data_IF_228951767922
#
_entry.id   IF_228951767922
#
_cell.length_a   1.000
_cell.length_b   1.000
_cell.length_c   1.000
_cell.angle_alpha   90.00
_cell.angle_beta   90.00
_cell.angle_gamma   90.00
#
_symmetry.space_group_name_H-M   'P 1'
#
loop_
_entity.id
_entity.type
_entity.pdbx_description
1 polymer ?
#
# COMPACT_ATOMS: atom_id res chain seq x y z
N UNK A 1 8.81 -3.90 -3.74
CA UNK A 1 7.35 -3.27 -4.06
C UNK A 1 6.75 -4.17 -2.54
N UNK A 2 6.95 -5.35 -2.28
CA UNK A 2 6.35 -5.91 -1.00
C UNK A 2 6.63 -5.19 0.39
N UNK A 3 8.21 -4.50 0.36
CA UNK A 3 8.39 -3.73 1.40
C UNK A 3 7.81 -2.88 1.67
N UNK A 4 7.69 -2.15 0.95
CA UNK A 4 6.66 -0.69 0.77
C UNK A 4 5.36 -0.99 1.39
N UNK A 5 4.81 -1.94 0.85
CA UNK A 5 3.30 -2.73 1.56
C UNK A 5 3.42 -2.82 3.03
N UNK A 6 4.44 -3.48 3.48
CA UNK A 6 4.53 -3.67 4.84
C UNK A 6 4.62 -2.51 5.33
N UNK A 7 5.13 -1.45 4.99
CA UNK A 7 5.37 0.09 5.33
C UNK A 7 4.38 -0.04 6.07
N UNK A 8 3.51 0.36 4.51
CA UNK A 8 2.41 0.98 4.32
C UNK A 8 1.14 0.39 5.03
N UNK A 9 1.37 -1.11 5.05
CA UNK A 9 0.23 -1.73 6.13
C UNK A 9 0.51 -1.39 7.77
N UNK A 10 1.69 -1.23 8.37
CA UNK A 10 1.92 -0.67 9.55
C UNK A 10 1.14 0.54 9.89
N UNK A 11 1.87 1.58 8.92
CA UNK A 11 1.45 3.18 8.85
C UNK A 11 0.00 3.39 9.22
N UNK A 12 -0.62 2.74 8.44
CA UNK A 12 -2.14 2.54 8.06
C UNK A 12 -3.12 2.22 9.37
N UNK A 13 -2.74 0.91 10.20
CA UNK A 13 -3.08 0.79 11.34
C UNK A 13 -3.02 1.51 12.30
N UNK A 14 -1.67 2.31 12.23
CA UNK A 14 -0.98 3.00 13.12
C UNK A 14 -2.52 4.39 12.91
N UNK A 15 -3.01 4.77 11.64
CA UNK A 15 -3.71 5.84 11.82
C UNK A 15 -5.00 5.15 11.97
N UNK A 16 -5.49 3.96 12.14
CA UNK A 16 -6.59 3.42 12.59
C UNK A 16 -6.73 3.15 14.01
N UNK A 17 -5.64 3.09 14.76
CA UNK A 17 -5.64 3.08 15.86
C UNK A 17 -5.54 4.77 16.53
N UNK A 18 -5.00 5.54 16.32
CA UNK A 18 -4.57 6.66 16.51
C UNK A 18 -5.45 8.18 16.32
N UNK A 19 -6.31 7.47 15.19
CA UNK A 19 -7.20 8.94 14.75
C UNK A 19 -7.45 9.88 15.62
N UNK A 20 -7.79 11.39 15.78
CA UNK A 20 -8.62 11.93 16.74
C UNK A 20 -9.57 13.11 15.95
N UNK A 21 -10.72 13.54 16.68
CA UNK A 21 -11.61 14.32 15.59
C UNK A 21 -12.92 13.91 15.67
N UNK A 22 -13.55 15.16 14.43
CA UNK A 22 -15.06 15.12 14.62
C UNK A 22 -15.25 13.85 13.23
N UNK A 23 -13.84 13.37 12.53
CA UNK A 23 -14.12 12.07 11.61
C UNK A 23 -13.17 10.88 11.80
N UNK A 24 -13.85 10.96 13.11
CA UNK A 24 -13.08 9.39 13.78
C UNK A 24 -13.74 8.50 13.36
N UNK A 25 -14.89 7.98 13.24
CA UNK A 25 -15.57 6.94 13.39
C UNK A 25 -15.62 6.70 11.66
N UNK A 26 -15.80 7.73 10.84
CA UNK A 26 -15.39 7.18 9.03
C UNK A 26 -14.29 7.20 8.53
N UNK A 27 -13.09 7.88 9.50
CA UNK A 27 -11.75 7.65 9.23
C UNK A 27 -11.25 6.13 9.49
N UNK A 28 -11.30 5.99 11.08
CA UNK A 28 -10.86 4.82 11.52
C UNK A 28 -11.92 3.57 10.86
N UNK A 29 -12.75 3.76 10.23
CA UNK A 29 -13.20 2.67 9.42
C UNK A 29 -12.75 2.63 7.78
N UNK A 30 -12.29 3.34 7.67
CA UNK A 30 -11.91 3.63 6.48
C UNK A 30 -10.23 2.89 6.71
N UNK A 31 -9.64 3.13 7.11
CA UNK A 31 -8.15 2.68 7.38
C UNK A 31 -8.20 1.29 7.87
N UNK A 32 -9.16 1.01 8.91
CA UNK A 32 -9.21 -0.67 8.66
C UNK A 32 -9.74 -1.36 7.16
N UNK A 33 -10.74 -0.73 6.59
CA UNK A 33 -10.85 -1.65 5.32
C UNK A 33 -9.50 -1.46 4.69
N UNK A 34 -8.64 -0.34 4.50
CA UNK A 34 -7.56 -0.46 3.49
C UNK A 34 -6.12 -1.16 4.15
N UNK A 35 -6.17 -1.06 5.66
CA UNK A 35 -4.96 -2.13 6.17
C UNK A 35 -5.56 -3.89 5.76
N UNK A 36 -6.66 -4.27 6.13
CA UNK A 36 -7.07 -5.46 5.88
C UNK A 36 -7.13 -5.51 4.07
N UNK A 37 -7.07 -4.56 3.39
CA UNK A 37 -6.72 -5.01 1.79
C UNK A 37 -5.13 -5.09 1.60
N UNK A 38 -4.14 -4.48 2.05
CA UNK A 38 -3.26 -4.37 1.96
C UNK A 38 -2.46 -5.41 2.49
N UNK A 39 -3.49 -6.06 3.44
CA UNK A 39 -2.84 -7.30 4.42
C UNK A 39 -2.99 -8.64 3.15
N UNK A 40 -3.93 -8.54 2.67
CA UNK A 40 -4.07 -9.63 1.20
C UNK A 40 -3.16 -9.42 0.37
N UNK A 41 -2.98 -8.16 -0.12
CA UNK A 41 -2.22 -8.07 -1.59
C UNK A 41 -0.43 -8.35 -0.70
N UNK A 42 -0.30 -7.93 0.90
CA UNK A 42 1.07 -8.65 1.44
C UNK A 42 1.51 -10.16 0.98
N UNK A 43 0.28 -10.79 1.48
CA UNK A 43 0.31 -12.08 1.25
C UNK A 43 0.51 -13.01 -0.30
N UNK A 44 -0.01 -11.55 -1.09
CA UNK A 44 0.23 -12.61 -2.18
C UNK A 44 1.32 -12.17 -3.39
N UNK A 45 1.59 -11.13 -2.96
CA UNK A 45 2.61 -10.63 -3.18
C UNK A 45 3.95 -11.62 -2.98
N UNK A 46 4.15 -11.94 -1.96
CA UNK A 46 4.98 -12.92 -1.22
C UNK A 46 4.71 -13.98 -1.72
N UNK A 47 3.75 -14.49 -1.84
CA UNK A 47 3.28 -16.11 -2.70
C UNK A 47 4.06 -15.93 -3.75
N UNK A 48 3.37 -14.66 -4.53
CA UNK A 48 4.11 -14.24 -6.05
C UNK A 48 5.58 -14.99 -6.42
N UNK A 49 6.45 -13.91 -5.48
CA UNK A 49 7.92 -13.97 -5.29
C UNK A 49 8.39 -15.56 -4.90
N UNK A 50 7.92 -16.17 -4.59
CA UNK A 50 7.90 -17.79 -4.38
C UNK A 50 7.51 -18.32 -5.39
N UNK A 51 6.26 -18.30 -5.79
CA UNK A 51 6.23 -19.10 -7.50
C UNK A 51 6.85 -18.18 -8.51
N UNK A 52 7.90 -17.60 -8.18
CA UNK A 52 8.86 -17.61 -9.34
C UNK A 52 10.27 -17.43 -8.87
N UNK A 53 10.11 -18.70 -7.68
CA UNK A 53 11.09 -19.63 -7.60
C UNK A 53 12.41 -18.42 -6.75
N UNK A 54 11.59 -16.96 -5.73
CA UNK A 54 11.99 -16.26 -4.80
C UNK A 54 12.05 -16.60 -3.71
N UNK A 55 12.86 -15.48 -3.40
CA UNK A 55 12.64 -15.57 -1.17
C UNK A 55 12.33 -13.98 -1.15
N UNK A 56 10.84 -14.03 -0.49
CA UNK A 56 10.36 -13.02 0.04
C UNK A 56 10.98 -12.44 1.52
N UNK A 57 11.04 -10.93 1.26
CA UNK A 57 11.82 -10.19 2.80
C UNK A 57 11.07 -10.94 3.62
N UNK A 58 11.35 -10.94 4.70
CA UNK A 58 10.77 -11.69 6.30
C UNK A 58 11.44 -10.90 7.24
N UNK A 59 11.60 -9.77 7.57
CA UNK A 59 11.69 -8.88 8.51
C UNK A 59 11.43 -7.60 8.57
N UNK A 60 11.46 -7.49 9.73
CA UNK A 60 11.14 -5.73 9.31
C UNK A 60 12.68 -4.86 9.52
N UNK A 61 13.42 -5.12 9.80
CA UNK A 61 14.83 -4.47 9.39
C UNK A 61 15.09 -4.00 8.18
N UNK A 62 14.64 -5.59 7.09
CA UNK A 62 14.94 -5.42 5.40
C UNK A 62 13.66 -4.49 5.11
N UNK A 63 12.53 -4.87 5.40
CA UNK A 63 11.65 -3.95 5.13
C UNK A 63 11.72 -2.54 5.18
N UNK A 64 12.28 -1.72 6.77
CA UNK A 64 12.13 -0.56 6.67
C UNK A 64 13.79 0.11 5.78
N UNK A 65 14.80 -1.02 5.64
CA UNK A 65 15.70 -0.82 4.59
C UNK A 65 15.60 -0.61 3.88
N UNK A 66 14.71 -1.18 2.65
CA UNK A 66 14.05 -1.49 1.23
C UNK A 66 13.01 -0.59 1.03
N UNK A 67 11.50 -0.42 2.04
CA UNK A 67 10.59 0.51 1.82
C UNK A 67 11.16 1.82 0.66
N UNK A 68 10.45 2.65 -0.16
CA UNK A 68 10.08 3.45 -0.63
C UNK A 68 9.60 4.06 0.23
N UNK A 69 8.23 3.64 1.42
CA UNK A 69 7.70 4.86 1.57
C UNK A 69 8.10 4.65 3.19
N UNK A 70 8.09 5.76 3.83
CA UNK A 70 8.79 6.19 5.05
C UNK A 70 7.51 5.29 6.24
N UNK A 71 8.12 5.02 7.36
CA UNK A 71 7.38 4.74 8.64
C UNK A 71 6.75 6.28 9.12
N UNK A 72 5.37 6.22 9.48
CA UNK A 72 5.02 7.41 9.73
C UNK A 72 4.51 7.16 11.76
N UNK A 73 4.95 8.50 12.07
CA UNK A 73 5.01 8.22 13.57
C UNK A 73 4.20 9.65 13.86
N UNK A 74 3.07 9.29 14.72
CA UNK A 74 2.30 10.69 15.50
C UNK A 74 1.44 10.96 14.92
N UNK A 75 1.07 10.61 13.33
CA UNK A 75 -0.09 11.45 13.01
C UNK A 75 -0.97 10.54 13.47
N UNK A 76 -2.12 11.51 13.44
CA UNK A 76 -3.64 11.60 14.41
C UNK A 76 -4.64 12.29 13.84
N UNK A 77 -4.24 13.24 13.02
CA UNK A 77 -4.90 14.47 12.12
C UNK A 77 -5.39 13.77 10.71
N UNK A 78 -7.02 13.78 10.57
CA UNK A 78 -7.49 13.12 9.37
C UNK A 78 -6.96 13.70 8.32
N UNK A 79 -6.88 14.89 7.89
CA UNK A 79 -6.08 15.11 6.62
C UNK A 79 -4.81 14.80 6.38
N UNK A 80 -3.99 15.24 7.45
CA UNK A 80 -2.46 14.42 7.49
C UNK A 80 -2.11 12.97 7.00
N UNK A 81 -3.43 12.60 7.43
CA UNK A 81 -3.41 10.83 7.38
C UNK A 81 -3.70 10.58 5.93
N UNK A 82 -4.88 11.02 5.57
CA UNK A 82 -5.52 11.25 4.16
C UNK A 82 -3.81 11.48 3.12
N UNK A 83 -3.77 12.74 2.98
CA UNK A 83 -2.39 13.19 2.72
C UNK A 83 -1.10 12.21 2.58
N UNK A 84 -0.77 11.22 3.48
CA UNK A 84 0.05 10.72 3.88
C UNK A 84 -0.13 9.25 3.11
N UNK A 85 -1.28 9.29 3.10
CA UNK A 85 -1.75 7.47 2.66
C UNK A 85 -1.86 8.16 0.88
N UNK A 86 -1.91 9.40 0.61
CA UNK A 86 -2.63 9.45 -0.76
C UNK A 86 -0.39 9.54 -1.34
N UNK A 87 0.52 10.35 -0.63
CA UNK A 87 2.05 10.35 -0.94
C UNK A 87 2.66 8.65 -1.22
N UNK A 88 1.75 7.74 -0.47
CA UNK A 88 2.27 6.05 -0.35
C UNK A 88 1.36 5.62 -1.44
N UNK A 89 0.64 5.99 -1.83
CA UNK A 89 -0.36 5.18 -2.86
C UNK A 89 0.66 6.00 -4.47
N UNK A 90 0.83 6.94 -4.15
CA UNK A 90 1.66 7.37 -5.34
C UNK A 90 2.97 6.52 -5.69
N UNK A 91 3.60 6.39 -4.90
CA UNK A 91 4.89 5.65 -4.53
C UNK A 91 4.33 4.06 -4.67
N UNK A 92 3.67 3.58 -4.46
CA UNK A 92 2.93 1.76 -5.29
C UNK A 92 2.73 2.23 -6.42
N UNK A 93 2.23 2.92 -7.01
CA UNK A 93 1.31 3.13 -8.16
C UNK A 93 2.60 3.25 -9.40
N UNK A 94 3.30 3.81 -8.72
CA UNK A 94 4.98 4.33 -9.82
C UNK A 94 5.76 3.00 -9.67
N UNK A 95 5.58 2.44 -8.83
CA UNK A 95 6.31 1.00 -8.72
C UNK A 95 5.65 -0.24 -9.57
N UNK A 96 4.82 -0.40 -9.22
CA UNK A 96 3.61 -1.06 -9.79
C UNK A 96 4.15 -0.92 -11.21
N UNK A 97 3.37 0.08 -11.54
CA UNK A 97 3.75 0.15 -13.15
C UNK A 97 4.93 0.11 -13.77
N UNK A 98 6.00 0.65 -13.11
CA UNK A 98 7.36 -0.43 -13.48
C UNK A 98 7.24 -1.78 -13.62
N UNK A 99 7.07 -2.56 -12.29
CA UNK A 99 7.21 -3.74 -12.69
C UNK A 99 6.30 -4.40 -13.24
N UNK A 100 5.05 -3.83 -13.53
CA UNK A 100 4.31 -4.12 -14.71
C UNK A 100 4.77 -4.16 -15.90
N UNK A 101 4.94 -3.13 -16.45
CA UNK A 101 5.91 -2.71 -17.58
C UNK A 101 6.97 -4.05 -18.03
N UNK A 102 8.01 -4.41 -16.91
CA UNK A 102 8.86 -5.40 -16.77
C UNK A 102 8.48 -6.57 -17.43
N UNK A 103 7.33 -7.21 -16.15
CA UNK A 103 6.62 -8.65 -16.46
C UNK A 103 5.63 -8.31 -17.63
N UNK A 104 5.50 -7.73 -18.54
CA UNK A 104 4.98 -7.91 -19.71
C UNK A 104 6.38 -8.16 -20.64
N UNK A 105 7.20 -7.36 -21.05
CA UNK A 105 8.27 -7.21 -21.32
C UNK A 105 8.90 -8.88 -21.56
N UNK A 106 8.40 -9.71 -20.30
CA UNK A 106 9.20 -10.85 -19.78
C UNK A 106 8.35 -11.87 -20.27
N UNK A 107 7.40 -11.37 -20.98
CA UNK A 107 6.02 -12.62 -21.01
C UNK A 107 5.49 -13.17 -19.89
N UNK A 108 5.61 -12.35 -18.43
CA UNK A 108 5.33 -12.88 -17.24
C UNK A 108 3.95 -12.56 -16.92
N UNK A 109 2.76 -12.98 -17.60
CA UNK A 109 1.99 -12.37 -17.28
C UNK A 109 0.73 -12.16 -16.14
N UNK A 110 0.89 -13.46 -15.49
CA UNK A 110 0.42 -13.83 -13.96
C UNK A 110 0.98 -12.34 -13.24
N UNK A 111 1.91 -11.85 -12.74
CA UNK A 111 2.50 -10.69 -12.36
C UNK A 111 1.90 -9.76 -12.76
N UNK A 112 1.79 -9.56 -14.29
CA UNK A 112 1.46 -8.19 -15.16
C UNK A 112 -0.40 -8.35 -13.99
N UNK A 113 -1.25 -9.50 -14.66
CA UNK A 113 -2.11 -9.73 -14.17
C UNK A 113 -2.74 -9.05 -12.78
N UNK A 114 -1.94 -9.91 -11.83
CA UNK A 114 -1.62 -8.94 -10.34
C UNK A 114 -1.61 -7.40 -10.23
N UNK A 115 -0.76 -6.84 -10.70
CA UNK A 115 -0.11 -5.65 -10.74
C UNK A 115 -1.44 -4.75 -11.80
N UNK A 116 -1.73 -5.05 -12.71
CA UNK A 116 -2.89 -4.73 -13.55
C UNK A 116 -4.08 -4.21 -12.38
N UNK A 117 -4.33 -5.00 -11.98
CA UNK A 117 -5.59 -5.44 -10.69
C UNK A 117 -5.20 -4.28 -9.80
N UNK A 118 -4.21 -4.32 -8.81
CA UNK A 118 -3.78 -3.49 -8.07
C UNK A 118 -3.87 -2.24 -8.62
N UNK A 119 -3.42 -1.74 -9.73
CA UNK A 119 -3.33 -0.45 -10.38
C UNK A 119 -4.60 0.01 -9.91
N UNK A 120 -5.57 -0.58 -10.72
CA UNK A 120 -6.93 -0.56 -11.06
C UNK A 120 -7.74 0.10 -10.09
N UNK A 121 -7.40 -0.90 -8.90
CA UNK A 121 -8.30 -0.79 -7.33
C UNK A 121 -7.55 0.64 -7.02
N UNK A 122 -6.08 1.05 -6.67
CA UNK A 122 -5.60 1.64 -5.73
C UNK A 122 -5.89 3.17 -6.79
N UNK A 123 -5.80 3.10 -8.04
CA UNK A 123 -6.10 4.47 -8.58
C UNK A 123 -7.69 5.32 -8.89
N UNK A 124 -8.51 4.19 -7.77
CA UNK A 124 -9.73 4.42 -7.73
C UNK A 124 -9.56 4.65 -6.14
N UNK A 125 -9.21 4.38 -5.22
CA UNK A 125 -9.16 4.79 -3.97
C UNK A 125 -8.30 6.09 -3.66
N UNK A 126 -7.34 6.34 -4.79
CA UNK A 126 -6.77 7.64 -4.91
C UNK A 126 -7.63 8.84 -5.18
N UNK A 127 -8.74 8.55 -5.95
CA UNK A 127 -10.12 9.33 -6.43
C UNK A 127 -10.52 9.66 -5.57
N UNK A 128 -11.16 8.63 -4.43
CA UNK A 128 -11.71 8.88 -3.51
C UNK A 128 -11.23 9.78 -2.39
N UNK A 129 -10.00 9.51 -2.04
CA UNK A 129 -8.98 10.15 -0.96
C UNK A 129 -8.91 11.58 -1.51
N UNK A 130 -8.73 12.08 -2.69
CA UNK A 130 -9.23 13.60 -2.97
C UNK A 130 -10.05 13.79 -3.06
N UNK A 131 -11.24 13.47 -3.77
CA UNK A 131 -12.48 14.13 -3.24
C UNK A 131 -12.29 14.18 -1.78
N UNK A 132 -12.40 13.63 -1.02
CA UNK A 132 -12.61 13.52 0.42
C UNK A 132 -11.50 14.62 1.03
N UNK A 133 -10.52 15.00 0.75
CA UNK A 133 -9.32 16.23 1.06
C UNK A 133 -9.75 17.91 0.45
N UNK A 134 -10.63 17.62 -0.64
CA UNK A 134 -11.45 18.70 -1.84
C UNK A 134 -12.38 19.53 -1.26
#
# INVERSE_FOLDING_TARGET
LLASYQILYMNVRGFHWNIRGNQFFELHLKFEEIYNDLLLKVDALAERILTLDGVPLHSFSDYIKVSAIPEQKGLHDGRACVESLLESFRELLVAQRRILGQAAEAGDEGTASILSDYVQQQEKLVWMLRAYLA
#
